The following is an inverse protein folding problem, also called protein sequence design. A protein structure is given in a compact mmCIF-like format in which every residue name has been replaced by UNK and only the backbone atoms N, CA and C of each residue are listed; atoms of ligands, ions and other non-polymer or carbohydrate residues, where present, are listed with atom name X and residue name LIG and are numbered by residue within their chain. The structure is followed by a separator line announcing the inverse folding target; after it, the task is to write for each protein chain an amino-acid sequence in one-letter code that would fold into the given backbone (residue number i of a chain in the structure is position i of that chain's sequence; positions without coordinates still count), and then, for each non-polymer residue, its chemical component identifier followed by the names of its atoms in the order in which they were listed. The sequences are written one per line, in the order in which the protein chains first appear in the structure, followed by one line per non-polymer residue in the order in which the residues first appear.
data_IF_299655777970
#
_entry.id   IF_299655777970
#
_cell.length_a   1.000
_cell.length_b   1.000
_cell.length_c   1.000
_cell.angle_alpha   90.00
_cell.angle_beta   90.00
_cell.angle_gamma   90.00
#
_symmetry.space_group_name_H-M   'P 1'
#
loop_
_entity.id
_entity.type
_entity.pdbx_description
1 polymer ?
#
# COMPACT_ATOMS: atom_id res chain seq x y z
N UNK A 1 41.63 3.93 58.36
CA UNK A 1 42.11 2.59 58.35
C UNK A 1 40.57 1.69 58.16
N UNK A 2 40.15 1.06 56.62
CA UNK A 2 40.95 0.85 56.06
C UNK A 2 39.76 0.60 54.49
N UNK A 3 39.47 0.89 53.44
CA UNK A 3 40.22 0.84 52.01
C UNK A 3 40.04 -0.62 52.15
N UNK A 4 39.29 -0.82 51.04
CA UNK A 4 39.24 -1.47 49.20
C UNK A 4 38.13 -2.21 48.86
N UNK A 5 37.06 -2.08 48.29
CA UNK A 5 37.49 -2.26 46.70
C UNK A 5 37.93 -3.26 45.99
N UNK A 6 37.03 -3.75 45.09
CA UNK A 6 37.25 -4.63 43.72
C UNK A 6 35.87 -4.78 43.31
N UNK A 7 36.35 -4.31 41.74
CA UNK A 7 35.65 -4.48 40.53
C UNK A 7 35.52 -5.45 40.23
N UNK A 8 34.39 -5.46 39.25
CA UNK A 8 34.73 -6.57 38.22
C UNK A 8 33.38 -7.34 37.78
N UNK A 9 33.00 -6.54 36.08
CA UNK A 9 32.22 -6.98 35.18
C UNK A 9 30.95 -7.98 35.05
N UNK A 10 29.88 -7.60 34.55
CA UNK A 10 28.94 -8.24 34.30
C UNK A 10 28.53 -7.83 33.21
N UNK A 11 28.47 -7.63 32.03
CA UNK A 11 27.70 -7.74 30.53
C UNK A 11 26.77 -6.75 30.35
N UNK A 12 26.70 -5.74 29.69
CA UNK A 12 26.21 -4.90 28.63
C UNK A 12 25.64 -5.70 27.59
N UNK A 13 24.35 -6.18 27.59
CA UNK A 13 23.89 -7.06 26.14
C UNK A 13 22.86 -5.92 26.16
N UNK A 14 23.51 -5.11 25.22
CA UNK A 14 22.90 -5.01 24.06
C UNK A 14 21.30 -5.45 23.34
N UNK A 15 20.59 -4.64 23.46
CA UNK A 15 19.31 -4.50 22.35
C UNK A 15 19.34 -3.25 22.12
N UNK A 16 20.26 -3.52 20.72
CA UNK A 16 20.47 -2.54 19.59
C UNK A 16 18.94 -2.60 18.94
N UNK A 17 18.25 -0.91 18.81
CA UNK A 17 17.36 -0.63 18.23
C UNK A 17 16.93 -1.60 17.07
N UNK A 18 15.81 -2.07 17.08
CA UNK A 18 15.12 -2.66 15.61
C UNK A 18 15.27 -1.80 14.72
N UNK A 19 15.52 -1.70 13.48
CA UNK A 19 15.79 -0.90 12.13
C UNK A 19 14.55 -0.40 11.83
N UNK A 20 14.63 0.64 11.72
CA UNK A 20 13.01 1.72 11.07
C UNK A 20 12.28 0.57 10.09
N UNK A 21 11.07 0.71 10.66
CA UNK A 21 9.79 0.13 9.59
C UNK A 21 10.17 0.40 7.95
N UNK A 22 10.51 -0.78 7.44
CA UNK A 22 10.50 -1.01 5.81
C UNK A 22 9.66 -0.33 5.14
N UNK A 23 8.73 0.45 5.24
CA UNK A 23 8.05 0.86 4.74
C UNK A 23 8.33 2.30 4.14
N UNK A 24 9.45 3.22 4.51
CA UNK A 24 9.31 4.20 4.05
C UNK A 24 10.86 4.11 2.87
N UNK A 25 10.90 3.15 2.27
CA UNK A 25 12.04 3.19 0.91
C UNK A 25 11.18 3.46 -0.17
N UNK A 26 11.87 4.28 -1.17
CA UNK A 26 11.71 4.22 -2.65
C UNK A 26 10.67 3.08 -2.73
N UNK A 27 9.73 2.55 -3.60
CA UNK A 27 8.45 1.72 -4.27
C UNK A 27 9.42 0.25 -3.76
N UNK A 28 8.43 -0.41 -2.31
CA UNK A 28 9.27 -1.77 -1.94
C UNK A 28 9.81 -2.28 -2.74
N UNK A 29 11.15 -2.85 -2.55
CA UNK A 29 12.04 -4.00 -3.31
C UNK A 29 12.87 -3.37 -4.60
N UNK A 30 12.73 -1.98 -4.56
CA UNK A 30 13.72 -1.23 -5.05
C UNK A 30 15.07 -1.09 -4.86
N UNK A 31 15.96 -1.52 -5.73
CA UNK A 31 17.39 -1.79 -5.17
C UNK A 31 17.76 -0.55 -5.37
N UNK A 32 19.07 -0.57 -4.25
CA UNK A 32 19.90 0.87 -4.30
C UNK A 32 21.21 0.64 -6.08
N UNK A 33 20.71 1.84 -6.75
CA UNK A 33 21.23 1.69 -7.88
C UNK A 33 22.27 2.19 -8.10
N UNK A 34 23.67 1.57 -7.95
CA UNK A 34 25.37 1.80 -8.02
C UNK A 34 24.93 2.70 -9.73
N UNK A 35 24.33 2.69 -10.31
CA UNK A 35 24.42 3.57 -11.64
C UNK A 35 22.73 4.09 -11.87
N UNK A 36 22.57 5.36 -11.57
CA UNK A 36 21.21 6.00 -11.58
C UNK A 36 21.02 5.67 -12.48
N UNK A 37 21.29 5.22 -13.35
CA UNK A 37 20.61 5.84 -15.23
C UNK A 37 20.04 3.85 -15.63
N UNK A 38 20.22 3.02 -14.47
CA UNK A 38 19.24 1.65 -14.03
C UNK A 38 18.08 2.42 -13.92
N UNK A 39 17.56 2.86 -13.08
CA UNK A 39 16.73 3.24 -12.25
C UNK A 39 15.07 3.65 -12.95
N UNK A 40 15.04 4.10 -14.20
CA UNK A 40 13.56 4.40 -15.14
C UNK A 40 13.41 2.92 -16.12
N UNK A 41 14.43 2.26 -15.71
CA UNK A 41 14.47 0.80 -16.58
C UNK A 41 13.87 -0.53 -15.89
N UNK A 42 14.85 0.04 -14.47
CA UNK A 42 14.47 -1.11 -13.34
C UNK A 42 13.07 -0.97 -12.86
N UNK A 43 12.56 0.23 -12.95
CA UNK A 43 11.00 1.19 -12.75
C UNK A 43 10.01 0.43 -13.68
N UNK A 44 10.11 0.06 -15.20
CA UNK A 44 9.54 -0.34 -16.42
C UNK A 44 9.45 -2.01 -16.27
N UNK A 45 10.62 -2.58 -16.26
CA UNK A 45 10.45 -3.50 -15.84
C UNK A 45 9.81 -4.37 -14.31
N UNK A 46 9.54 -3.89 -13.26
CA UNK A 46 8.73 -3.53 -12.28
C UNK A 46 7.52 -3.66 -12.68
N UNK A 47 6.92 -2.78 -13.37
CA UNK A 47 5.65 -2.52 -13.87
C UNK A 47 5.21 -3.14 -14.71
N UNK A 48 6.32 -3.56 -15.81
CA UNK A 48 5.54 -4.98 -16.65
C UNK A 48 5.46 -6.18 -15.87
N UNK A 49 6.15 -6.68 -14.70
CA UNK A 49 5.82 -7.46 -13.72
C UNK A 49 4.45 -7.11 -12.97
N UNK A 50 3.99 -6.20 -12.24
CA UNK A 50 2.84 -5.62 -11.87
C UNK A 50 1.70 -5.91 -12.87
N UNK A 51 1.96 -5.18 -13.95
CA UNK A 51 0.83 -5.59 -15.21
C UNK A 51 0.40 -7.20 -15.77
N UNK A 52 1.84 -7.94 -15.21
CA UNK A 52 1.83 -9.64 -15.60
C UNK A 52 0.78 -10.34 -14.51
N UNK A 53 1.01 -9.72 -13.54
CA UNK A 53 -0.07 -9.96 -12.37
C UNK A 53 -0.91 -9.43 -12.00
N UNK A 54 -1.34 -8.38 -12.50
CA UNK A 54 -2.78 -8.12 -12.98
C UNK A 54 -3.59 -9.02 -13.76
N UNK A 55 -3.26 -9.20 -14.80
CA UNK A 55 -3.64 -9.95 -15.65
C UNK A 55 -3.72 -11.67 -14.80
N UNK A 56 -2.90 -11.97 -15.02
CA UNK A 56 -2.58 -13.29 -14.11
C UNK A 56 -4.28 -13.55 -13.44
N UNK A 57 -4.38 -12.71 -12.26
CA UNK A 57 -5.09 -12.44 -11.54
C UNK A 57 -6.80 -12.33 -12.10
N UNK A 58 -6.84 -11.58 -13.07
CA UNK A 58 -7.92 -10.96 -13.95
C UNK A 58 -8.68 -12.05 -15.14
N UNK A 59 -7.75 -12.57 -15.12
CA UNK A 59 -7.81 -14.11 -15.98
C UNK A 59 -8.04 -15.50 -15.47
N UNK A 60 -8.01 -15.36 -14.33
CA UNK A 60 -8.54 -16.86 -13.50
C UNK A 60 -9.60 -16.55 -13.00
N UNK A 61 -9.94 -18.07 -12.59
CA UNK A 61 -11.37 -18.23 -12.67
C UNK A 61 -11.88 -17.88 -11.21
N UNK A 62 -10.70 -17.99 -10.34
CA UNK A 62 -10.80 -17.02 -8.95
C UNK A 62 -10.54 -15.76 -8.84
N UNK A 63 -9.85 -14.90 -9.90
CA UNK A 63 -10.40 -13.61 -10.04
C UNK A 63 -10.96 -12.64 -9.43
N UNK A 64 -12.19 -13.13 -9.62
CA UNK A 64 -13.60 -12.67 -9.13
C UNK A 64 -13.83 -12.54 -7.58
N UNK A 65 -12.59 -14.06 -6.95
CA UNK A 65 -12.69 -13.64 -4.94
C UNK A 65 -12.10 -12.80 -4.86
N UNK A 66 -11.62 -11.77 -5.48
CA UNK A 66 -10.42 -10.79 -4.65
C UNK A 66 -11.06 -9.23 -5.50
N UNK A 67 -10.81 -8.15 -4.44
CA UNK A 67 -11.13 -7.00 -4.64
C UNK A 67 -9.42 -6.17 -4.70
N UNK A 68 -9.20 -5.48 -5.65
CA UNK A 68 -8.09 -5.15 -5.96
C UNK A 68 -8.00 -3.24 -4.87
N UNK A 69 -7.00 -3.31 -4.35
CA UNK A 69 -6.67 -2.01 -3.33
C UNK A 69 -5.40 -1.24 -3.01
N UNK A 70 -5.45 -0.72 -1.89
CA UNK A 70 -4.06 -0.06 -2.17
C UNK A 70 -3.97 1.10 -2.95
N UNK A 71 -2.42 1.19 -3.47
CA UNK A 71 -1.89 2.44 -4.04
C UNK A 71 -2.20 2.44 -5.55
N UNK A 72 -2.31 1.31 -6.30
CA UNK A 72 -2.70 1.18 -7.70
C UNK A 72 -4.01 1.69 -8.01
N UNK A 73 -5.24 1.00 -7.46
CA UNK A 73 -6.13 1.77 -7.72
C UNK A 73 -6.01 3.39 -7.38
N UNK A 74 -5.33 4.16 -6.60
CA UNK A 74 -5.35 5.27 -6.57
C UNK A 74 -4.66 6.01 -7.48
N UNK A 75 -3.25 5.36 -7.89
CA UNK A 75 -2.78 5.71 -9.25
C UNK A 75 -3.61 5.72 -10.61
N UNK A 76 -4.42 4.67 -10.64
CA UNK A 76 -5.33 4.69 -11.73
C UNK A 76 -6.13 5.74 -11.51
N UNK A 77 -6.92 5.83 -10.69
CA UNK A 77 -8.18 6.91 -10.15
C UNK A 77 -7.48 8.34 -10.24
N UNK A 78 -6.31 8.52 -9.42
CA UNK A 78 -6.10 10.46 -9.91
C UNK A 78 -4.68 10.77 -10.61
N UNK A 79 -4.16 9.69 -11.72
CA UNK A 79 -3.03 9.60 -12.31
C UNK A 79 -2.22 9.92 -11.88
N UNK A 80 -1.38 10.49 -13.09
CA UNK A 80 0.18 11.34 -13.03
C UNK A 80 0.42 12.17 -11.39
N UNK A 81 -0.65 12.58 -10.99
CA UNK A 81 -0.42 13.04 -9.54
C UNK A 81 -0.18 11.85 -8.49
N UNK A 82 0.18 10.72 -8.52
CA UNK A 82 -0.17 9.41 -7.65
C UNK A 82 1.43 9.12 -7.24
N UNK A 83 2.10 8.82 -6.47
CA UNK A 83 3.14 8.10 -6.46
C UNK A 83 2.85 6.74 -7.39
N UNK A 84 4.20 6.43 -7.76
CA UNK A 84 4.30 4.68 -8.28
C UNK A 84 4.02 4.06 -7.44
N UNK A 85 3.30 3.22 -7.71
CA UNK A 85 2.66 1.64 -6.64
C UNK A 85 3.33 1.15 -6.48
N UNK A 86 4.06 0.40 -5.22
CA UNK A 86 5.11 -0.78 -5.42
C UNK A 86 4.58 -2.22 -5.19
N UNK A 87 3.12 -2.21 -4.64
CA UNK A 87 2.83 -3.97 -4.39
C UNK A 87 1.31 -3.94 -5.06
N UNK A 88 0.47 -4.80 -5.18
CA UNK A 88 -0.36 -5.15 -5.14
C UNK A 88 -1.01 -5.72 -3.87
N UNK A 89 -2.07 -5.23 -3.56
CA UNK A 89 -2.77 -4.92 -2.39
C UNK A 89 -4.54 -5.75 -2.56
N UNK A 90 -5.07 -6.95 -2.09
CA UNK A 90 -6.00 -7.32 -2.00
C UNK A 90 -6.72 -7.51 -0.87
N UNK A 91 -8.41 -7.73 -1.49
CA UNK A 91 -9.39 -7.82 0.16
C UNK A 91 -10.03 -9.19 -0.98
N UNK A 92 -9.58 -10.64 -0.64
CA UNK A 92 -10.16 -11.72 -0.29
C UNK A 92 -11.48 -11.60 0.09
N UNK A 93 -12.47 -12.14 -0.93
CA UNK A 93 -13.97 -12.44 -0.59
C UNK A 93 -14.04 -13.88 -0.12
N UNK A 94 -14.17 -14.38 0.84
CA UNK A 94 -14.56 -15.63 1.58
C UNK A 94 -13.09 -16.12 1.91
N UNK A 95 -13.33 -17.43 2.03
CA UNK A 95 -12.37 -18.67 2.40
C UNK A 95 -11.42 -19.23 1.24
N UNK A 96 -11.10 -18.26 0.46
CA UNK A 96 -10.22 -19.00 -0.63
C UNK A 96 -8.84 -19.17 -0.57
N UNK A 97 -7.88 -19.81 -0.28
CA UNK A 97 -6.70 -19.92 0.02
C UNK A 97 -5.61 -19.13 -1.86
N UNK A 98 -6.05 -17.78 -2.07
CA UNK A 98 -5.81 -17.23 -2.86
C UNK A 98 -4.04 -17.55 -3.37
N UNK A 99 -3.56 -17.65 -2.37
CA UNK A 99 -1.81 -16.79 -2.39
C UNK A 99 -1.27 -18.65 -3.36
N UNK A 100 -2.26 -19.83 -2.81
CA UNK A 100 -1.53 -20.76 -3.79
C UNK A 100 -2.15 -20.89 -5.17
N UNK A 101 -2.93 -20.63 -5.29
CA UNK A 101 -3.71 -19.83 -7.22
C UNK A 101 -2.72 -19.42 -7.74
N UNK A 102 -1.86 -18.12 -7.14
CA UNK A 102 -0.95 -17.54 -7.93
C UNK A 102 0.17 -17.81 -8.31
N UNK A 103 0.27 -18.84 -7.12
CA UNK A 103 1.53 -19.83 -7.61
C UNK A 103 1.80 -20.57 -8.79
N UNK A 104 0.49 -21.48 -8.70
CA UNK A 104 -0.11 -22.02 -9.43
C UNK A 104 -0.41 -21.51 -10.92
N UNK A 105 -1.30 -20.10 -11.14
CA UNK A 105 -1.07 -19.43 -12.20
C UNK A 105 0.29 -18.88 -12.79
N UNK A 106 0.91 -18.73 -11.97
CA UNK A 106 2.33 -18.48 -12.57
C UNK A 106 2.83 -19.62 -13.41
N UNK A 107 2.58 -20.98 -13.22
CA UNK A 107 3.09 -21.88 -13.56
C UNK A 107 2.63 -22.46 -14.67
N UNK A 108 1.07 -21.91 -14.92
CA UNK A 108 0.19 -22.41 -16.19
C UNK A 108 0.02 -21.31 -17.00
N UNK A 109 -0.16 -20.12 -16.60
CA UNK A 109 -0.80 -18.56 -17.04
C UNK A 109 0.10 -18.39 -18.30
N UNK A 110 -0.47 -17.17 -18.68
CA UNK A 110 0.32 -16.53 -19.96
C UNK A 110 1.92 -16.49 -19.67
N UNK A 111 2.61 -16.55 -20.91
CA UNK A 111 4.33 -16.18 -21.09
C UNK A 111 4.15 -14.77 -20.26
N UNK A 112 5.28 -14.85 -19.53
CA UNK A 112 5.53 -13.38 -19.00
C UNK A 112 6.40 -12.10 -20.27
N UNK A 113 6.06 -11.23 -20.14
CA UNK A 113 6.88 -10.50 -21.03
C UNK A 113 7.94 -10.79 -21.23
N UNK A 114 8.79 -10.49 -22.78
CA UNK A 114 10.11 -10.92 -22.99
C UNK A 114 10.67 -9.87 -22.28
N UNK A 115 12.18 -10.86 -21.49
CA UNK A 115 13.68 -10.08 -21.10
C UNK A 115 13.07 -10.49 -19.84
N UNK A 116 11.64 -10.82 -18.85
CA UNK A 116 11.58 -10.57 -17.52
C UNK A 116 11.35 -12.46 -17.28
N UNK A 117 11.57 -12.97 -15.80
CA UNK A 117 11.98 -14.08 -15.10
C UNK A 117 11.66 -14.00 -13.82
N UNK A 118 10.44 -14.82 -13.91
CA UNK A 118 10.20 -15.42 -12.67
C UNK A 118 10.00 -17.05 -12.46
N UNK A 119 10.57 -17.68 -11.24
CA UNK A 119 11.08 -18.63 -11.17
C UNK A 119 9.79 -18.57 -9.84
N UNK A 120 8.33 -19.63 -10.14
CA UNK A 120 7.36 -20.17 -9.43
C UNK A 120 7.87 -20.74 -7.92
N UNK A 121 8.85 -21.59 -8.14
CA UNK A 121 9.56 -22.39 -7.12
C UNK A 121 9.93 -21.11 -5.89
N UNK A 122 10.20 -20.36 -6.18
CA UNK A 122 11.35 -18.99 -5.44
C UNK A 122 10.15 -18.45 -4.53
N UNK A 123 8.85 -18.24 -5.06
CA UNK A 123 7.78 -17.44 -4.55
C UNK A 123 8.06 -17.71 -3.24
N UNK A 124 7.88 -16.53 -1.76
CA UNK A 124 8.07 -17.21 -0.48
C UNK A 124 6.65 -16.37 -0.29
N UNK A 125 6.63 -16.92 0.98
CA UNK A 125 4.84 -16.04 1.83
C UNK A 125 5.54 -15.90 3.34
N UNK A 126 5.13 -14.67 3.52
CA UNK A 126 5.80 -13.93 4.63
C UNK A 126 4.74 -14.41 5.58
N UNK A 127 4.31 -15.06 6.04
CA UNK A 127 2.94 -15.98 7.20
C UNK A 127 3.43 -14.44 8.42
N UNK A 128 4.67 -14.17 8.72
CA UNK A 128 4.84 -13.38 10.27
C UNK A 128 4.15 -12.00 9.51
N UNK A 129 3.40 -11.46 8.61
CA UNK A 129 2.90 -10.68 7.94
C UNK A 129 1.29 -10.88 8.37
N UNK A 130 0.76 -10.24 9.68
CA UNK A 130 -0.40 -10.55 10.19
C UNK A 130 -0.93 -9.21 9.28
N UNK A 131 -2.05 -8.88 8.27
CA UNK A 131 -2.71 -8.26 8.14
C UNK A 131 -3.30 -7.42 9.71
N UNK A 132 -2.95 -6.84 9.96
CA UNK A 132 -3.46 -6.28 11.18
C UNK A 132 -2.24 -7.09 12.72
N UNK A 133 -1.41 -5.75 12.84
CA UNK A 133 -0.82 -5.51 14.45
C UNK A 133 -2.14 -5.10 15.31
N UNK A 134 -3.50 -5.85 14.94
CA UNK A 134 -4.60 -5.18 14.66
C UNK A 134 -5.66 -6.19 15.07
N UNK A 135 -5.46 -7.99 14.63
CA UNK A 135 -6.40 -8.52 14.55
C UNK A 135 -7.19 -9.57 13.13
N UNK A 136 -6.26 -9.31 11.65
CA UNK A 136 -7.04 -10.25 10.65
C UNK A 136 -5.97 -11.06 10.48
N UNK A 137 -6.17 -12.22 9.76
CA UNK A 137 -5.45 -13.29 8.79
C UNK A 137 -5.02 -12.56 7.77
N UNK A 138 -3.71 -12.55 7.38
CA UNK A 138 -3.34 -11.95 5.88
C UNK A 138 -2.13 -12.82 5.06
N UNK A 139 -1.69 -12.70 4.02
CA UNK A 139 -0.90 -13.21 3.55
C UNK A 139 0.07 -12.41 2.64
N UNK A 140 1.15 -12.20 2.68
CA UNK A 140 2.19 -11.51 2.00
C UNK A 140 2.94 -12.63 0.90
N UNK A 141 2.59 -12.52 -0.35
CA UNK A 141 3.66 -12.93 -1.17
C UNK A 141 5.10 -12.43 -1.66
N UNK A 142 6.12 -12.84 -1.82
CA UNK A 142 7.37 -12.20 -2.20
C UNK A 142 7.72 -13.01 -3.61
N UNK A 143 7.67 -12.25 -4.44
CA UNK A 143 7.45 -12.88 -6.00
C UNK A 143 9.29 -12.53 -6.75
N UNK A 144 10.13 -13.15 -6.56
CA UNK A 144 11.14 -12.70 -7.35
C UNK A 144 11.50 -12.65 -8.72
N UNK A 145 12.06 -11.16 -9.07
CA UNK A 145 12.04 -12.11 -10.27
C UNK A 145 13.52 -10.52 -10.95
N UNK A 146 13.74 -11.26 -12.27
CA UNK A 146 14.94 -10.77 -12.93
C UNK A 146 14.87 -10.52 -14.29
N UNK A 147 15.00 -9.17 -14.74
CA UNK A 147 15.35 -8.81 -15.89
C UNK A 147 16.55 -8.33 -16.64
N UNK A 148 16.57 -8.47 -17.67
CA UNK A 148 18.57 -9.27 -18.46
C UNK A 148 19.00 -6.89 -18.23
N UNK A 149 20.12 -7.42 -17.55
CA UNK A 149 20.63 -6.18 -17.62
C UNK A 149 20.20 -5.60 -16.31
N UNK A 150 19.71 -5.74 -15.68
CA UNK A 150 18.76 -5.11 -14.32
C UNK A 150 19.72 -6.02 -13.07
N UNK A 151 19.36 -5.54 -11.88
CA UNK A 151 19.53 -6.21 -10.43
C UNK A 151 17.94 -6.60 -10.33
N UNK A 152 17.95 -7.48 -9.72
CA UNK A 152 17.24 -8.38 -9.86
C UNK A 152 15.89 -7.78 -8.84
N UNK A 153 14.73 -8.10 -8.90
CA UNK A 153 13.69 -7.17 -7.84
C UNK A 153 12.83 -8.65 -6.88
N UNK A 154 11.77 -8.01 -6.64
CA UNK A 154 10.98 -8.68 -5.52
C UNK A 154 9.64 -7.74 -5.82
N UNK A 155 8.53 -8.73 -6.32
CA UNK A 155 7.02 -7.83 -6.64
C UNK A 155 6.09 -8.52 -5.22
N UNK A 156 5.29 -7.71 -4.32
CA UNK A 156 4.87 -7.94 -3.36
C UNK A 156 3.10 -7.94 -3.88
N UNK A 157 2.81 -9.24 -3.01
CA UNK A 157 1.17 -9.37 -3.13
C UNK A 157 0.83 -9.66 -2.02
N UNK A 158 -0.20 -8.47 -1.56
CA UNK A 158 -1.32 -8.59 -0.31
C UNK A 158 -2.06 -9.22 0.22
N UNK A 159 -2.43 -9.64 0.38
CA UNK A 159 -3.80 -10.63 0.52
C UNK A 159 -4.43 -10.51 2.31
N UNK A 160 -5.53 -9.58 2.12
CA UNK A 160 -6.40 -9.43 3.78
C UNK A 160 -7.32 -10.52 3.16
N UNK A 161 -7.41 -11.43 3.94
CA UNK A 161 -8.98 -12.17 4.31
C UNK A 161 -9.96 -12.09 5.20
N UNK A 162 -9.60 -11.10 6.44
CA UNK A 162 -11.35 -10.80 7.37
C UNK A 162 -11.31 -9.16 6.96
N UNK A 163 -11.01 -8.48 5.59
CA UNK A 163 -11.46 -6.97 5.85
C UNK A 163 -12.91 -7.03 5.41
N UNK A 164 -13.09 -6.03 6.16
CA UNK A 164 -14.38 -5.55 6.25
C UNK A 164 -14.71 -4.95 4.42
N UNK A 165 -15.65 -4.86 3.47
CA UNK A 165 -16.05 -4.33 2.90
C UNK A 165 -17.17 -3.61 2.56
N UNK A 166 -17.53 -2.19 3.09
CA UNK A 166 -18.54 -1.60 3.63
C UNK A 166 -19.49 -1.05 2.17
N UNK A 167 -19.26 -1.77 1.14
CA UNK A 167 -20.03 -1.48 -0.28
C UNK A 167 -18.95 -2.47 -1.57
N UNK A 168 -20.10 -2.95 -2.40
CA UNK A 168 -19.89 -3.56 -3.25
C UNK A 168 -18.28 -2.92 -3.94
N UNK A 169 -17.85 -4.06 -4.65
CA UNK A 169 -16.58 -3.52 -5.41
C UNK A 169 -17.22 -2.92 -6.77
N UNK A 170 -16.40 -1.87 -7.56
CA UNK A 170 -16.12 -1.51 -8.79
C UNK A 170 -15.37 -1.84 -9.58
N UNK A 171 -15.68 -2.01 -11.18
CA UNK A 171 -15.25 -2.42 -11.67
C UNK A 171 -13.68 -1.29 -12.41
N UNK A 172 -13.01 -1.63 -12.35
CA UNK A 172 -11.72 -0.84 -12.87
C UNK A 172 -10.70 -0.92 -13.54
N UNK A 173 -10.39 -0.04 -14.52
CA UNK A 173 -9.76 -0.64 -15.90
C UNK A 173 -8.35 0.06 -15.94
N UNK A 174 -8.02 -0.57 -15.50
CA UNK A 174 -6.11 -0.23 -14.95
C UNK A 174 -4.95 -0.28 -16.24
N UNK A 175 -4.93 0.39 -16.67
CA UNK A 175 -3.59 1.18 -18.27
C UNK A 175 -2.40 0.51 -17.44
N UNK A 176 -1.94 -0.22 -18.37
CA UNK A 176 -0.68 -1.14 -18.91
C UNK A 176 0.46 -0.05 -19.03
N UNK A 177 1.49 -0.02 -18.47
CA UNK A 177 2.77 0.41 -18.66
C UNK A 177 3.66 0.36 -20.07
N UNK A 178 2.87 -0.44 -20.57
CA UNK A 178 3.64 -1.07 -22.08
C UNK A 178 2.39 -0.45 -23.03
N UNK A 179 1.63 0.47 -23.23
CA UNK A 179 -0.01 0.99 -23.75
C UNK A 179 -0.60 -0.34 -24.50
N UNK A 180 0.25 -1.25 -23.81
CA UNK A 180 -1.55 -2.70 -24.33
C UNK A 180 -2.79 -1.98 -23.93
N UNK A 181 -3.95 -3.03 -24.08
CA UNK A 181 -5.33 -3.01 -23.56
C UNK A 181 -5.04 -2.85 -22.03
N UNK A 182 -6.01 -1.79 -21.36
CA UNK A 182 -5.98 -2.73 -19.94
C UNK A 182 -6.54 -3.11 -19.31
N UNK A 183 -6.27 -3.33 -18.26
CA UNK A 183 -6.42 -4.67 -17.36
C UNK A 183 -7.90 -4.69 -16.88
N UNK A 184 -9.00 -5.19 -17.02
CA UNK A 184 -10.67 -4.99 -15.81
C UNK A 184 -10.17 -5.74 -14.93
N UNK A 185 -10.31 -5.12 -13.70
CA UNK A 185 -10.00 -5.76 -12.66
C UNK A 185 -11.39 -5.45 -11.63
N UNK A 186 -12.19 -6.20 -10.67
CA UNK A 186 -12.59 -5.85 -9.06
C UNK A 186 -11.49 -4.77 -8.42
N UNK A 187 -12.02 -3.73 -7.94
CA UNK A 187 -11.28 -2.55 -7.25
C UNK A 187 -12.27 -1.71 -6.07
N UNK A 188 -11.40 -1.72 -4.94
CA UNK A 188 -12.27 -0.44 -4.48
C UNK A 188 -12.38 0.64 -5.34
N UNK A 189 -13.55 1.75 -4.73
CA UNK A 189 -14.05 2.59 -5.42
C UNK A 189 -13.22 3.77 -4.74
N UNK A 190 -13.16 4.83 -5.22
CA UNK A 190 -12.28 5.92 -4.77
C UNK A 190 -12.66 6.29 -3.46
N UNK A 191 -13.98 6.49 -2.66
CA UNK A 191 -14.83 6.39 -1.69
C UNK A 191 -14.04 5.40 -0.47
N UNK A 192 -14.44 4.41 -1.13
CA UNK A 192 -13.68 3.05 0.10
C UNK A 192 -11.94 3.18 0.14
N UNK A 193 -11.55 3.39 -1.09
CA UNK A 193 -10.01 3.72 -1.14
C UNK A 193 -9.32 5.15 -0.12
N UNK A 194 -10.46 5.73 -0.16
CA UNK A 194 -10.00 7.25 0.88
C UNK A 194 -10.17 6.74 2.45
N UNK A 195 -11.29 6.23 2.74
CA UNK A 195 -11.39 5.59 3.70
C UNK A 195 -10.50 4.76 4.42
N UNK A 196 -9.95 4.02 3.54
CA UNK A 196 -8.81 2.85 4.26
C UNK A 196 -7.61 3.85 4.34
N UNK A 197 -7.49 4.46 3.42
CA UNK A 197 -5.84 5.62 3.59
C UNK A 197 -6.59 6.44 4.97
N UNK A 198 -7.47 6.75 5.36
CA UNK A 198 -7.43 7.28 6.87
C UNK A 198 -7.66 6.86 7.81
N UNK A 199 -8.26 5.72 7.69
CA UNK A 199 -7.79 4.40 8.41
C UNK A 199 -6.47 4.16 9.14
N UNK A 200 -6.00 4.04 8.35
CA UNK A 200 -4.30 3.62 8.30
C UNK A 200 -3.40 4.54 8.64
N UNK A 201 -4.05 6.00 8.30
CA UNK A 201 -3.08 7.30 8.80
C UNK A 201 -2.98 7.26 10.32
N UNK A 202 -4.70 6.80 10.53
CA UNK A 202 -4.83 7.08 12.62
C UNK A 202 -4.63 6.21 12.81
N UNK A 203 -4.63 4.39 12.47
CA UNK A 203 -3.99 3.36 13.22
C UNK A 203 -2.14 3.70 13.13
N UNK A 204 -1.78 4.00 12.12
CA UNK A 204 -0.13 4.37 12.22
C UNK A 204 -0.23 5.23 13.42
N UNK A 205 -1.08 6.42 13.51
CA UNK A 205 -0.78 7.70 14.82
C UNK A 205 -0.94 6.48 15.78
N UNK A 206 -1.93 6.20 16.13
CA UNK A 206 -2.22 5.33 17.33
C UNK A 206 -1.37 4.12 17.69
N UNK A 207 -0.72 3.32 16.81
CA UNK A 207 0.46 2.80 17.63
C UNK A 207 1.83 3.21 17.48
N UNK A 208 1.94 4.08 16.76
CA UNK A 208 3.64 4.40 16.72
C UNK A 208 3.89 5.80 16.82
N UNK A 209 2.86 6.53 17.05
CA UNK A 209 2.76 8.36 17.61
C UNK A 209 2.63 8.84 16.81
N UNK A 210 2.78 8.42 15.10
CA UNK A 210 3.37 9.04 13.53
C UNK A 210 2.58 8.76 12.57
N UNK A 211 1.31 9.15 11.64
CA UNK A 211 1.27 8.58 10.33
C UNK A 211 1.87 8.66 9.58
N UNK A 212 1.91 7.29 8.34
CA UNK A 212 3.08 7.28 7.45
C UNK A 212 2.55 8.69 6.16
N UNK A 213 3.14 9.18 6.02
CA UNK A 213 3.18 10.56 5.03
C UNK A 213 2.28 10.12 3.72
N UNK A 214 3.08 8.87 3.22
CA UNK A 214 2.07 8.21 1.83
C UNK A 214 0.82 7.72 2.11
N UNK A 215 0.10 8.33 3.49
CA UNK A 215 -1.19 7.75 3.37
C UNK A 215 -1.66 9.21 3.61
N UNK A 216 -1.36 10.60 4.51
CA UNK A 216 -1.55 11.87 3.96
C UNK A 216 -1.85 12.27 2.62
N UNK A 217 -0.72 11.67 2.16
CA UNK A 217 -0.47 12.25 0.59
C UNK A 217 -1.85 11.55 -0.26
N UNK A 218 -1.98 10.51 -0.25
CA UNK A 218 -2.65 9.38 -0.96
C UNK A 218 -4.39 9.83 -0.39
N UNK A 219 -4.37 10.04 0.88
CA UNK A 219 -5.65 10.69 1.37
C UNK A 219 -6.17 11.85 0.29
N UNK A 220 -5.39 12.76 0.68
CA UNK A 220 -5.40 14.15 0.04
C UNK A 220 -5.56 14.08 -1.59
N UNK A 221 -4.94 13.14 -2.33
CA UNK A 221 -5.43 13.23 -3.58
C UNK A 221 -6.75 12.68 -3.78
N UNK A 222 -6.82 11.44 -3.23
CA UNK A 222 -8.86 10.73 -3.38
C UNK A 222 -9.63 12.10 -3.28
N UNK A 223 -9.49 12.46 -2.12
CA UNK A 223 -10.46 13.70 -1.46
C UNK A 223 -10.56 14.75 -2.21
N UNK A 224 -9.64 14.88 -3.07
CA UNK A 224 -9.59 16.25 -4.52
C UNK A 224 -10.03 15.86 -5.65
N UNK A 225 -9.57 14.58 -5.76
CA UNK A 225 -10.31 13.66 -6.91
C UNK A 225 -12.01 14.28 -6.94
N UNK A 226 -12.29 14.78 -8.50
CA UNK A 226 -13.35 15.06 -8.37
C UNK A 226 -15.10 14.35 -8.26
N UNK A 227 -14.78 12.80 -8.93
CA UNK A 227 -15.36 11.38 -8.73
C UNK A 227 -15.59 11.05 -7.24
N UNK A 228 -14.59 11.18 -6.17
CA UNK A 228 -14.59 10.71 -4.94
C UNK A 228 -16.08 11.18 -3.73
N UNK A 229 -16.45 10.49 -3.79
CA UNK A 229 -17.82 10.56 -2.64
C UNK A 229 -18.18 9.49 -1.72
N UNK A 230 -18.35 10.10 -0.58
CA UNK A 230 -18.52 9.28 0.83
C UNK A 230 -19.99 9.54 1.42
N UNK A 231 -20.30 8.10 1.24
CA UNK A 231 -22.03 7.99 2.03
C UNK A 231 -22.00 7.70 3.47
N UNK A 232 -23.50 7.79 3.86
CA UNK A 232 -23.54 7.16 5.30
C UNK A 232 -22.67 5.99 5.93
N UNK A 233 -23.04 5.27 5.00
CA UNK A 233 -21.77 4.08 5.38
C UNK A 233 -20.47 3.69 5.13
N UNK A 234 -19.50 4.87 4.44
CA UNK A 234 -18.35 5.24 4.62
C UNK A 234 -17.94 5.81 5.81
N UNK A 235 -19.07 6.59 6.39
CA UNK A 235 -18.84 7.49 7.69
C UNK A 235 -19.26 6.99 8.98
N UNK A 236 -20.01 5.66 8.53
CA UNK A 236 -20.08 4.84 10.22
C UNK A 236 -19.32 3.62 10.13
N UNK A 237 -17.94 3.18 8.90
CA UNK A 237 -17.18 2.48 9.03
C UNK A 237 -16.22 3.39 9.22
N UNK A 238 -15.88 4.26 8.59
CA UNK A 238 -14.60 5.13 9.50
C UNK A 238 -14.62 5.29 11.12
N UNK A 239 -15.63 5.55 11.30
CA UNK A 239 -16.10 5.89 13.24
C UNK A 239 -16.14 4.66 13.77
N UNK A 240 -16.30 3.61 12.91
CA UNK A 240 -16.40 2.43 13.73
C UNK A 240 -14.65 1.76 14.08
N UNK A 241 -14.03 2.25 13.09
CA UNK A 241 -12.57 1.95 12.87
C UNK A 241 -11.12 2.70 13.53
N UNK A 242 -11.57 4.31 13.76
CA UNK A 242 -10.72 5.16 13.94
C UNK A 242 -11.74 5.71 15.22
N UNK A 243 -12.90 5.35 15.76
CA UNK A 243 -13.38 5.60 17.14
C UNK A 243 -13.82 7.11 16.92
N UNK A 244 -14.60 7.79 17.90
CA UNK A 244 -15.55 9.24 17.88
C UNK A 244 -14.58 10.19 17.69
N UNK A 245 -13.16 10.13 17.85
CA UNK A 245 -11.89 11.56 17.69
C UNK A 245 -11.65 12.25 16.46
N UNK A 246 -11.20 10.82 15.63
CA UNK A 246 -11.51 11.29 14.09
C UNK A 246 -12.63 12.01 13.50
N UNK A 247 -12.19 13.47 13.20
CA UNK A 247 -12.80 14.31 12.29
C UNK A 247 -11.52 15.00 11.26
N UNK A 248 -12.38 15.75 10.07
CA UNK A 248 -11.64 16.33 9.58
C UNK A 248 -10.52 17.66 9.84
N UNK A 249 -11.16 17.89 10.81
CA UNK A 249 -10.30 18.90 12.08
C UNK A 249 -9.25 18.14 12.63
N UNK A 250 -9.06 16.78 13.31
CA UNK A 250 -7.83 16.31 13.67
C UNK A 250 -7.05 16.00 12.77
N UNK A 251 -7.51 16.09 11.22
CA UNK A 251 -6.06 15.65 10.43
C UNK A 251 -5.27 16.65 10.40
N UNK A 252 -4.81 17.74 11.01
CA UNK A 252 -3.72 18.49 11.18
C UNK A 252 -3.18 18.59 12.64
N UNK A 253 -3.42 17.54 13.58
CA UNK A 253 -2.72 17.18 14.55
C UNK A 253 -2.39 15.72 14.24
N UNK A 254 -2.47 15.18 13.44
CA UNK A 254 -1.51 14.03 13.36
C UNK A 254 -0.19 14.46 12.85
N UNK A 255 0.80 13.82 13.43
CA UNK A 255 2.43 14.04 13.15
C UNK A 255 2.14 12.77 12.08
N UNK A 256 3.58 13.14 10.82
CA UNK A 256 3.85 12.66 9.92
C UNK A 256 5.29 12.57 9.89
N UNK A 257 5.79 10.95 9.18
CA UNK A 257 7.10 11.70 8.61
C UNK A 257 7.29 12.03 7.49
N UNK A 258 7.47 13.13 7.29
CA UNK A 258 7.29 13.81 5.81
C UNK A 258 8.95 13.26 5.01
N UNK A 259 9.48 13.72 5.80
CA UNK A 259 11.02 14.20 5.21
C UNK A 259 11.70 12.55 4.56
N UNK A 260 11.47 11.81 4.82
CA UNK A 260 11.66 10.45 3.77
C UNK A 260 11.07 10.10 2.74
N UNK A 261 9.74 10.61 2.81
CA UNK A 261 8.39 10.75 1.66
C UNK A 261 8.78 11.71 0.89
N UNK A 262 8.93 12.88 0.95
CA UNK A 262 9.74 13.74 0.39
C UNK A 262 11.01 13.66 -0.43
N UNK A 263 12.07 13.08 0.19
CA UNK A 263 12.89 12.47 0.01
C UNK A 263 12.73 11.32 -1.33
N UNK A 264 11.91 10.89 -1.10
CA UNK A 264 11.71 9.39 -2.39
C UNK A 264 10.36 9.89 -3.12
N UNK A 265 10.30 11.41 -2.56
CA UNK A 265 9.25 11.65 -3.72
C UNK A 265 9.56 13.21 -3.96
N UNK A 266 10.04 14.03 -4.82
CA UNK A 266 10.76 15.18 -4.42
C UNK A 266 9.70 16.01 -5.61
N UNK A 267 9.16 15.94 -6.17
CA UNK A 267 8.26 16.44 -6.97
C UNK A 267 6.82 16.71 -6.46
N UNK A 268 6.52 16.10 -5.61
CA UNK A 268 5.26 16.61 -4.53
C UNK A 268 5.25 17.81 -3.65
N UNK A 269 4.71 18.60 -4.54
CA UNK A 269 5.03 20.30 -3.44
C UNK A 269 4.48 20.00 -2.77
N UNK A 270 4.83 20.99 -1.87
CA UNK A 270 4.50 21.63 0.00
C UNK A 270 5.56 20.34 0.87
N UNK A 271 4.80 20.66 2.28
CA UNK A 271 4.95 20.28 2.99
C UNK A 271 3.81 19.21 4.04
N UNK A 272 4.05 18.53 5.13
CA UNK A 272 2.93 17.81 5.56
C UNK A 272 1.92 18.74 6.06
N UNK A 273 2.06 20.00 6.74
CA UNK A 273 1.15 21.00 7.01
C UNK A 273 -0.02 21.68 6.23
N UNK A 274 0.68 22.03 4.74
CA UNK A 274 0.01 22.05 3.48
C UNK A 274 -1.15 20.91 3.17
N UNK A 275 -0.37 19.57 2.77
CA UNK A 275 -1.22 18.77 2.30
C UNK A 275 -1.82 18.40 3.73
N UNK A 276 -2.45 18.27 4.87
CA UNK A 276 -3.05 17.85 6.19
C UNK A 276 -4.23 19.15 5.85
N UNK A 277 -3.82 20.24 5.70
CA UNK A 277 -4.87 21.72 5.42
C UNK A 277 -6.02 21.35 4.57
N UNK A 278 -4.57 20.70 3.44
CA UNK A 278 -5.65 20.13 1.69
C UNK A 278 -6.98 19.48 1.89
N UNK A 279 -6.53 18.22 2.52
CA UNK A 279 -7.05 16.82 2.94
C UNK A 279 -7.98 17.29 3.93
N UNK A 280 -7.81 18.40 5.11
CA UNK A 280 -8.89 18.85 5.75
C UNK A 280 -10.08 19.40 5.36
N UNK A 281 -9.65 20.92 4.37
CA UNK A 281 -10.88 21.46 3.64
C UNK A 281 -11.87 20.28 2.71
N UNK A 282 -10.93 19.40 1.77
CA UNK A 282 -11.72 18.33 1.55
C UNK A 282 -12.40 17.40 2.11
N UNK A 283 -12.20 16.72 3.23
CA UNK A 283 -12.57 16.65 3.98
C UNK A 283 -14.31 17.27 4.69
N UNK A 284 -13.96 18.41 5.42
CA UNK A 284 -14.95 19.13 5.62
C UNK A 284 -16.48 19.09 4.47
N UNK A 285 -15.93 19.12 3.04
CA UNK A 285 -16.83 19.17 1.89
C UNK A 285 -17.46 17.80 1.71
N UNK A 286 -16.63 16.84 1.62
CA UNK A 286 -17.10 15.38 1.46
C UNK A 286 -18.24 14.96 2.88
N UNK A 287 -17.78 15.11 4.10
CA UNK A 287 -18.37 14.71 5.41
C UNK A 287 -19.94 15.37 5.27
N UNK A 288 -19.65 16.51 5.02
CA UNK A 288 -21.31 17.46 4.98
C UNK A 288 -22.20 16.87 4.03
N UNK A 289 -21.63 16.84 2.77
CA UNK A 289 -22.05 15.94 1.89
C UNK A 289 -22.98 14.48 2.16
N UNK A 290 -22.34 14.19 2.55
CA UNK A 290 -22.80 12.55 2.87
C UNK A 290 -23.45 12.39 4.43
N UNK A 291 -23.66 14.08 5.23
CA UNK A 291 -24.26 13.87 6.06
C UNK A 291 -25.83 14.38 5.90
N UNK A 292 -25.62 15.08 4.30
CA UNK A 292 -26.98 15.41 3.92
C UNK A 292 -27.69 14.67 2.57
N UNK A 293 -27.38 13.63 2.46
CA UNK A 293 -27.65 12.16 1.76
C UNK A 293 -28.41 11.74 2.81
N UNK A 294 -30.03 11.38 2.52
CA UNK A 294 -30.87 9.94 2.80
C UNK A 294 -30.46 9.02 3.26
#
# INVERSE_FOLDING_TARGET
MNASGWNTTGENTSTAGLPKSPFDRAAPGEPVFADPALAPRWRAAHRAVQDHMLRLVAGAPWGAGVVLRGSLPVQVWVGEAAREPGDLDWVVLGTLEVHEKVVEALRTGPALPDGIRIDPSAVTQDVEWTVREYQTDGIRLLIPWEAEGLPAGVMRMDFAYDEEMPEAPVRLDCPRGDGGPSTAISAASPGLSLVWKLMWLVEDWDTEGRGAAKDLYDAMLLAEHPPTSLTPVHLRFLKEETGNWFTPQSVPHIDVDWEPFHAAHPWVDGDAEKTAARLERALVRLFAEAAGRP
#
